data_IF_880118727991
#
_entry.id   IF_880118727991
#
_cell.length_a   1.000
_cell.length_b   1.000
_cell.length_c   1.000
_cell.angle_alpha   90.00
_cell.angle_beta   90.00
_cell.angle_gamma   90.00
#
_symmetry.space_group_name_H-M   'P 1'
#
loop_
_entity.id
_entity.type
_entity.pdbx_description
1 polymer ?
#
# COMPACT_ATOMS: atom_id res chain seq x y z
N UNK A 1 9.61 -24.24 -1.25
CA UNK A 1 9.90 -23.32 -0.48
C UNK A 1 8.88 -22.39 -1.03
N UNK A 2 7.94 -22.01 -0.07
CA UNK A 2 7.03 -21.08 -0.60
C UNK A 2 8.09 -19.66 -0.83
N UNK A 3 7.67 -18.73 -1.78
CA UNK A 3 8.33 -17.52 -2.50
C UNK A 3 8.10 -16.73 -1.43
N UNK A 4 9.67 -16.27 -1.47
CA UNK A 4 10.09 -15.09 -0.01
C UNK A 4 8.97 -13.95 -0.43
N UNK A 5 8.13 -13.35 0.48
CA UNK A 5 7.42 -12.64 -0.27
C UNK A 5 7.90 -10.71 0.30
N UNK A 6 9.21 -10.63 1.19
CA UNK A 6 9.70 -9.91 2.03
C UNK A 6 9.45 -8.91 0.93
N UNK A 7 10.44 -8.80 -0.50
CA UNK A 7 10.18 -7.66 -0.84
C UNK A 7 8.84 -6.93 -1.39
N UNK A 8 7.82 -7.50 -1.88
CA UNK A 8 6.58 -6.77 -1.85
C UNK A 8 6.47 -6.56 -0.62
N UNK A 9 6.04 -7.17 1.09
CA UNK A 9 6.03 -6.67 2.07
C UNK A 9 6.65 -5.33 2.55
N UNK A 10 8.08 -5.30 1.80
CA UNK A 10 8.74 -4.07 2.58
C UNK A 10 8.16 -2.29 1.17
N UNK A 11 7.83 -2.96 0.19
CA UNK A 11 6.92 -1.96 -0.62
C UNK A 11 5.71 -1.24 -0.45
N UNK A 12 5.22 -2.40 0.04
CA UNK A 12 3.69 -2.51 1.02
C UNK A 12 4.13 -1.45 2.38
N UNK A 13 4.64 -1.52 3.55
CA UNK A 13 5.13 -1.15 4.38
C UNK A 13 5.82 0.31 3.87
N UNK A 14 6.67 0.73 2.99
CA UNK A 14 6.32 1.99 2.01
C UNK A 14 5.59 2.94 2.01
N UNK A 15 4.53 2.24 1.04
CA UNK A 15 3.09 3.08 1.11
C UNK A 15 2.43 3.04 2.55
N UNK A 16 2.27 2.37 3.75
CA UNK A 16 1.70 2.59 4.80
C UNK A 16 2.63 3.68 5.50
N UNK A 17 3.45 3.73 5.45
CA UNK A 17 4.81 5.10 6.07
C UNK A 17 3.50 6.19 5.22
N UNK A 18 4.08 6.68 4.20
CA UNK A 18 3.45 7.97 3.41
C UNK A 18 2.21 8.04 3.92
N UNK A 19 1.52 6.85 3.64
CA UNK A 19 0.04 7.53 4.10
C UNK A 19 -0.11 7.87 5.46
N UNK A 20 0.44 6.79 6.52
CA UNK A 20 0.69 6.85 7.64
C UNK A 20 1.09 9.03 8.35
N UNK A 21 1.95 9.29 7.29
CA UNK A 21 2.40 10.59 7.57
C UNK A 21 1.52 12.06 6.85
N UNK A 22 0.68 11.06 6.05
CA UNK A 22 -0.57 12.31 5.68
C UNK A 22 -1.56 12.25 6.98
N UNK A 23 -2.29 11.35 7.39
CA UNK A 23 -2.78 11.96 8.75
C UNK A 23 -2.50 12.35 9.84
N UNK A 24 -1.25 11.29 10.27
CA UNK A 24 -0.63 11.80 11.20
C UNK A 24 0.06 13.99 11.40
N UNK A 25 0.00 14.68 10.17
CA UNK A 25 0.72 16.16 9.71
C UNK A 25 2.13 15.47 9.52
N UNK A 26 3.02 14.62 9.67
CA UNK A 26 3.62 14.66 10.50
C UNK A 26 4.97 14.95 9.18
N UNK A 27 5.21 15.70 9.33
CA UNK A 27 6.33 16.50 8.03
C UNK A 27 5.89 17.68 7.55
N UNK A 28 7.38 18.53 7.84
CA UNK A 28 7.07 19.69 7.01
C UNK A 28 7.18 19.85 5.46
N UNK A 29 7.54 18.44 4.84
CA UNK A 29 6.82 18.09 3.29
C UNK A 29 5.64 18.30 3.19
N UNK A 30 4.85 18.50 2.28
CA UNK A 30 3.70 17.97 1.75
C UNK A 30 3.96 17.08 0.78
N UNK A 31 3.14 16.06 1.72
CA UNK A 31 2.68 14.60 0.75
C UNK A 31 1.61 14.45 0.12
N UNK A 32 2.10 14.17 -1.57
CA UNK A 32 1.44 14.39 -2.71
C UNK A 32 -0.09 13.35 -2.40
N UNK A 33 -1.11 12.89 -3.00
CA UNK A 33 -1.84 11.54 -3.65
C UNK A 33 -0.89 11.41 -4.75
N UNK A 34 -0.47 11.41 -5.69
CA UNK A 34 0.69 11.31 -6.23
C UNK A 34 1.84 10.32 -5.66
N UNK A 35 2.36 10.62 -5.02
CA UNK A 35 3.57 10.04 -4.69
C UNK A 35 3.00 8.79 -3.77
N UNK A 36 1.69 8.74 -3.05
CA UNK A 36 0.96 7.57 -2.29
C UNK A 36 0.65 6.98 -3.30
N UNK A 37 0.13 7.38 -4.79
CA UNK A 37 -0.15 6.37 -5.87
C UNK A 37 0.80 5.50 -6.48
N UNK A 38 1.80 6.08 -6.78
CA UNK A 38 3.46 5.44 -7.20
C UNK A 38 3.81 4.91 -5.99
N UNK A 39 3.96 4.80 -4.70
CA UNK A 39 4.18 3.51 -3.76
C UNK A 39 3.17 2.87 -4.12
N UNK A 40 2.19 2.98 -3.94
CA UNK A 40 1.06 1.15 -4.34
C UNK A 40 1.34 1.09 -5.74
N UNK A 41 1.45 1.64 -6.70
CA UNK A 41 1.50 1.04 -8.01
C UNK A 41 3.00 0.06 -7.66
N UNK A 42 4.38 1.08 -7.08
CA UNK A 42 5.45 0.25 -6.90
C UNK A 42 4.98 -1.33 -6.37
N UNK A 43 4.35 -1.41 -5.24
CA UNK A 43 4.10 -2.35 -4.89
C UNK A 43 3.09 -3.80 -5.60
N UNK A 44 1.96 -3.13 -6.58
CA UNK A 44 1.32 -4.09 -7.03
C UNK A 44 2.33 -4.51 -8.75
N UNK A 45 3.23 -3.57 -8.88
CA UNK A 45 4.49 -3.85 -9.82
C UNK A 45 5.43 -5.62 -9.21
N UNK A 46 5.84 -4.83 -8.14
CA UNK A 46 6.24 -5.85 -7.33
C UNK A 46 5.90 -7.05 -6.54
N UNK A 47 4.69 -7.16 -6.75
CA UNK A 47 3.44 -8.19 -6.48
C UNK A 47 2.61 -8.82 -7.61
N UNK A 48 2.99 -8.82 -8.83
CA UNK A 48 2.48 -9.59 -9.98
C UNK A 48 1.94 -10.76 -9.76
N UNK A 49 2.85 -11.38 -9.23
CA UNK A 49 2.64 -13.04 -8.50
C UNK A 49 2.29 -13.25 -7.59
N UNK A 50 1.92 -12.49 -6.89
CA UNK A 50 1.13 -12.55 -5.10
C UNK A 50 -0.36 -13.15 -5.68
N UNK A 51 -0.56 -13.66 -4.58
CA UNK A 51 -1.89 -14.04 -4.40
C UNK A 51 -2.73 -12.49 -4.56
N UNK A 52 -4.02 -13.18 -5.45
CA UNK A 52 -4.97 -12.30 -5.92
C UNK A 52 -5.93 -11.39 -4.66
N UNK A 53 -5.78 -11.99 -3.46
CA UNK A 53 -6.39 -11.43 -2.00
C UNK A 53 -5.24 -10.28 -2.05
N UNK A 54 -4.07 -10.40 -2.29
CA UNK A 54 -3.06 -9.41 -2.09
C UNK A 54 -3.28 -8.02 -2.78
N UNK A 55 -2.99 -8.51 -4.15
CA UNK A 55 -3.53 -8.01 -5.44
C UNK A 55 -4.29 -6.61 -5.44
N UNK A 56 -5.83 -7.54 -4.51
CA UNK A 56 -6.82 -6.58 -4.72
C UNK A 56 -6.87 -5.48 -3.86
N UNK A 57 -6.57 -6.26 -2.48
CA UNK A 57 -6.21 -4.62 -1.37
C UNK A 57 -5.14 -3.87 -2.38
N UNK A 58 -4.47 -3.54 -3.03
CA UNK A 58 -3.43 -3.27 -3.52
C UNK A 58 -4.66 -2.22 -4.65
N UNK A 59 -5.17 -2.89 -5.40
CA UNK A 59 -5.97 -1.97 -6.33
C UNK A 59 -7.01 -1.04 -5.95
N UNK A 60 -7.64 -1.73 -4.41
CA UNK A 60 -8.84 -1.02 -3.54
C UNK A 60 -8.02 0.46 -3.15
N UNK A 61 -6.77 0.04 -2.71
CA UNK A 61 -5.90 1.09 -2.11
C UNK A 61 -5.36 2.65 -3.02
N UNK A 62 -4.98 2.07 -4.53
CA UNK A 62 -4.80 2.77 -5.25
C UNK A 62 -5.97 3.97 -5.63
N UNK A 63 -7.67 2.65 -5.89
CA UNK A 63 -8.44 3.37 -6.41
C UNK A 63 -9.17 4.57 -5.38
N UNK A 64 -8.78 3.97 -4.00
CA UNK A 64 -9.36 5.31 -3.02
C UNK A 64 -8.25 6.14 -2.79
N UNK A 65 -6.96 6.43 -3.15
CA UNK A 65 -6.07 7.03 -3.36
C UNK A 65 -6.81 8.49 -4.53
N UNK A 66 -7.00 7.79 -5.60
CA UNK A 66 -7.73 8.60 -6.98
C UNK A 66 -9.11 9.07 -6.50
N UNK A 67 -9.81 8.79 -5.87
CA UNK A 67 -11.04 9.17 -5.13
C UNK A 67 -11.10 10.23 -4.28
N UNK A 68 -9.75 10.20 -3.63
CA UNK A 68 -9.44 11.37 -3.17
C UNK A 68 -10.15 11.23 -1.37
N UNK A 69 -9.94 9.52 -0.97
CA UNK A 69 -10.23 8.86 0.30
C UNK A 69 -9.48 9.34 1.41
N UNK A 70 -9.71 9.40 2.88
CA UNK A 70 -9.14 9.64 3.41
C UNK A 70 -7.73 8.81 3.40
N UNK A 71 -6.68 9.48 4.39
CA UNK A 71 -5.28 8.34 4.51
C UNK A 71 -5.75 7.08 5.49
N UNK A 72 -6.37 7.30 6.38
CA UNK A 72 -6.95 5.68 7.41
C UNK A 72 -7.77 4.85 6.63
N UNK A 73 -7.96 5.62 5.63
CA UNK A 73 -9.39 4.20 4.89
C UNK A 73 -8.20 3.60 3.65
N UNK A 74 -7.13 4.89 2.91
CA UNK A 74 -5.98 4.09 2.07
C UNK A 74 -5.34 2.88 2.84
N UNK A 75 -4.73 3.51 4.12
CA UNK A 75 -3.68 2.76 5.12
C UNK A 75 -4.61 1.30 5.36
N UNK A 76 -6.02 1.68 5.73
CA UNK A 76 -6.99 -0.17 5.97
C UNK A 76 -6.41 -0.95 4.84
N UNK A 77 -6.76 -0.81 3.49
CA UNK A 77 -6.34 -1.72 2.88
C UNK A 77 -5.06 -1.95 2.36
N UNK A 78 -4.00 -1.03 2.71
CA UNK A 78 -2.44 -1.59 2.52
C UNK A 78 -2.57 -2.18 4.01
N UNK A 79 -3.10 -2.22 5.13
CA UNK A 79 -2.86 -3.52 6.12
C UNK A 79 -3.26 -4.96 5.66
N UNK A 80 -4.37 -4.48 5.04
CA UNK A 80 -5.13 -5.76 4.70
C UNK A 80 -4.37 -6.55 3.71
N UNK A 81 -3.75 -5.97 2.77
CA UNK A 81 -2.32 -6.59 1.83
C UNK A 81 -1.52 -6.96 2.53
N UNK A 82 -1.29 -6.54 3.63
CA UNK A 82 0.21 -7.37 4.55
C UNK A 82 -0.34 -8.29 5.54
N UNK A 83 -2.00 -8.34 5.73
CA UNK A 83 -2.83 -9.70 6.18
C UNK A 83 -2.40 -10.98 5.29
N UNK A 84 -3.34 -10.61 4.45
CA UNK A 84 -3.36 -11.44 3.29
C UNK A 84 -2.00 -12.35 2.86
N UNK A 85 -0.91 -11.48 2.91
CA UNK A 85 0.63 -11.45 2.57
C UNK A 85 1.19 -12.31 3.70
N UNK A 86 0.94 -12.29 4.05
CA UNK A 86 1.63 -12.89 5.55
C UNK A 86 0.81 -14.55 5.81
N UNK A 87 -0.36 -14.55 5.03
CA UNK A 87 -1.17 -16.16 4.94
C UNK A 87 -0.90 -16.69 3.97
N UNK A 88 -0.03 -16.34 2.82
CA UNK A 88 0.45 -17.15 1.81
C UNK A 88 1.73 -17.56 2.00
#
# INVERSE_FOLDING_TARGET
>A
MAPSWEPLARHIRRAVSLVNSVADEAGDEEITPSEIAEAIRDASEAGAAAPEKVRRYLLEALDAVSDGMPADYVAMSLYAALGALREA
#
